data_IF_922689784462
#
_entry.id   IF_922689784462
#
_cell.length_a   1.000
_cell.length_b   1.000
_cell.length_c   1.000
_cell.angle_alpha   90.00
_cell.angle_beta   90.00
_cell.angle_gamma   90.00
#
_symmetry.space_group_name_H-M   'P 1'
#
loop_
_entity.id
_entity.type
_entity.pdbx_description
1 polymer ?
#
# COMPACT_ATOMS: atom_id res chain seq x y z
N UNK A 1 31.10 15.82 -38.02
CA UNK A 1 31.72 14.14 -37.57
C UNK A 1 30.51 14.29 -36.57
N UNK A 2 29.06 13.37 -36.61
CA UNK A 2 28.31 13.37 -35.68
C UNK A 2 28.52 11.87 -34.76
N UNK A 3 28.41 12.49 -33.49
CA UNK A 3 28.52 11.40 -33.06
C UNK A 3 27.28 10.52 -32.93
N UNK A 4 27.61 8.95 -32.56
CA UNK A 4 26.28 8.08 -32.61
C UNK A 4 25.94 8.49 -31.02
N UNK A 5 24.46 9.55 -30.64
CA UNK A 5 23.71 9.26 -29.54
C UNK A 5 23.64 8.07 -29.24
N UNK A 6 24.40 7.24 -28.55
CA UNK A 6 23.75 5.70 -28.16
C UNK A 6 23.12 6.23 -26.44
N UNK A 7 21.52 6.07 -26.89
CA UNK A 7 20.75 5.71 -26.08
C UNK A 7 21.04 4.98 -25.30
N UNK A 8 20.62 5.00 -23.87
CA UNK A 8 20.80 3.66 -23.09
C UNK A 8 19.55 3.01 -22.61
N UNK A 9 19.57 2.01 -24.02
CA UNK A 9 18.48 1.54 -24.35
C UNK A 9 17.99 0.35 -23.05
N UNK A 10 19.37 0.15 -22.27
CA UNK A 10 19.47 -1.18 -21.13
C UNK A 10 18.52 -0.46 -19.69
N UNK A 11 18.37 1.30 -19.54
CA UNK A 11 18.03 1.98 -18.56
C UNK A 11 16.82 2.28 -18.33
N UNK A 12 16.01 2.34 -19.43
CA UNK A 12 14.63 2.47 -20.06
C UNK A 12 13.91 1.23 -19.96
N UNK A 13 14.89 0.23 -20.31
CA UNK A 13 13.79 -1.25 -20.01
C UNK A 13 13.76 -1.38 -18.67
N UNK A 14 14.64 -1.53 -17.62
CA UNK A 14 14.51 -1.44 -16.36
C UNK A 14 13.46 -0.92 -15.54
N UNK A 15 13.83 0.49 -16.06
CA UNK A 15 12.42 1.13 -15.02
C UNK A 15 11.09 0.57 -16.12
N UNK A 16 11.15 0.26 -16.94
CA UNK A 16 9.88 -0.09 -17.55
C UNK A 16 9.47 -1.24 -16.75
N UNK A 17 9.77 -2.67 -16.64
CA UNK A 17 10.09 -3.92 -16.20
C UNK A 17 9.40 -3.67 -14.69
N UNK A 18 10.15 -2.57 -14.19
CA UNK A 18 9.46 -2.68 -12.41
C UNK A 18 8.40 -1.68 -12.32
N UNK A 19 7.85 -0.91 -13.44
CA UNK A 19 6.22 -0.54 -13.32
C UNK A 19 5.05 -0.95 -14.04
N UNK A 20 5.68 -2.46 -14.99
CA UNK A 20 4.97 -2.46 -15.95
C UNK A 20 3.88 -3.52 -15.56
N UNK A 21 2.40 -2.86 -15.97
CA UNK A 21 0.95 -3.31 -15.71
C UNK A 21 0.98 -4.60 -15.79
N UNK A 22 1.96 -5.37 -16.70
CA UNK A 22 1.34 -7.15 -17.85
C UNK A 22 2.49 -7.86 -16.39
N UNK A 23 3.74 -7.18 -16.31
CA UNK A 23 4.18 -7.93 -15.32
C UNK A 23 3.38 -8.69 -14.52
N UNK A 24 4.19 -9.71 -13.68
CA UNK A 24 4.15 -10.59 -12.68
C UNK A 24 4.32 -10.00 -10.93
N UNK A 25 3.25 -9.85 -10.37
CA UNK A 25 3.42 -9.15 -9.15
C UNK A 25 3.04 -10.02 -8.15
N UNK A 26 4.04 -10.38 -7.27
CA UNK A 26 3.26 -11.04 -5.39
C UNK A 26 2.53 -10.40 -5.48
N UNK A 27 1.46 -11.19 -4.47
CA UNK A 27 0.19 -10.48 -3.63
C UNK A 27 0.59 -9.75 -2.69
N UNK A 28 -0.07 -8.56 -2.56
CA UNK A 28 0.41 -7.44 -2.10
C UNK A 28 0.06 -7.88 -0.24
N UNK A 29 -0.92 -8.81 0.13
CA UNK A 29 -1.07 -9.30 1.53
C UNK A 29 0.50 -10.12 1.75
N UNK A 30 1.05 -10.99 0.87
CA UNK A 30 2.20 -11.53 1.20
C UNK A 30 3.49 -10.89 0.82
N UNK A 31 3.29 -9.57 -0.27
CA UNK A 31 4.48 -8.89 0.09
C UNK A 31 4.77 -7.64 1.27
N UNK A 32 3.75 -7.43 1.74
CA UNK A 32 3.37 -6.23 2.76
C UNK A 32 3.13 -6.50 3.85
N UNK A 33 2.07 -7.73 4.25
CA UNK A 33 1.66 -8.56 5.43
C UNK A 33 2.15 -9.76 5.81
N UNK A 34 3.24 -10.23 4.85
CA UNK A 34 3.85 -11.67 5.02
C UNK A 34 2.97 -12.61 5.29
N UNK A 35 1.29 -12.76 4.73
CA UNK A 35 0.64 -13.68 4.84
C UNK A 35 0.58 -14.72 3.94
N UNK A 36 0.20 -15.62 3.93
CA UNK A 36 0.70 -17.18 3.02
C UNK A 36 -0.15 -16.84 2.44
N UNK A 37 0.40 -16.35 0.73
CA UNK A 37 -0.24 -16.04 -0.35
C UNK A 37 0.90 -16.39 -1.49
N UNK A 38 0.94 -17.22 -2.68
CA UNK A 38 2.12 -17.96 -3.20
C UNK A 38 2.00 -17.33 -4.67
N UNK A 39 0.49 -16.30 -4.62
CA UNK A 39 0.84 -15.91 -6.34
C UNK A 39 0.53 -15.01 -6.55
N UNK A 40 0.96 -14.99 -7.79
CA UNK A 40 2.03 -14.03 -8.62
C UNK A 40 0.68 -13.12 -10.13
N UNK A 41 0.30 -12.55 -10.17
CA UNK A 41 -0.43 -11.91 -11.35
C UNK A 41 -0.04 -10.60 -11.91
N UNK A 42 -0.62 -10.03 -13.09
CA UNK A 42 -0.56 -8.77 -13.41
C UNK A 42 -1.34 -8.10 -12.24
N UNK A 43 -0.89 -6.68 -12.35
CA UNK A 43 -1.74 -5.78 -11.24
C UNK A 43 -3.09 -5.63 -11.58
N UNK A 44 -3.46 -5.72 -12.84
CA UNK A 44 -4.96 -5.78 -13.04
C UNK A 44 -6.05 -6.86 -12.28
N UNK A 45 -5.48 -7.58 -12.22
CA UNK A 45 -5.38 -8.87 -11.70
C UNK A 45 -5.77 -9.24 -10.12
N UNK A 46 -4.46 -8.47 -9.31
CA UNK A 46 -3.97 -8.17 -7.91
C UNK A 46 -5.55 -7.89 -7.50
N UNK A 47 -5.85 -6.87 -7.73
CA UNK A 47 -7.40 -5.77 -7.41
C UNK A 47 -8.32 -7.00 -7.35
N UNK A 48 -8.85 -7.84 -8.23
CA UNK A 48 -9.84 -8.54 -8.31
C UNK A 48 -9.31 -9.89 -7.68
N UNK A 49 -8.43 -10.34 -7.24
CA UNK A 49 -7.29 -11.41 -6.27
C UNK A 49 -7.82 -11.11 -4.85
N UNK A 50 -7.37 -9.74 -4.53
CA UNK A 50 -7.64 -8.95 -2.73
C UNK A 50 -9.15 -9.43 -2.46
N UNK A 51 -9.73 -8.43 -3.38
CA UNK A 51 -11.40 -8.71 -3.29
C UNK A 51 -12.00 -10.45 -3.40
N UNK A 52 -11.50 -10.82 -3.45
CA UNK A 52 -12.05 -12.36 -3.61
C UNK A 52 -11.35 -13.15 -2.81
N UNK A 53 -10.21 -13.06 -2.60
CA UNK A 53 -9.20 -14.23 -1.74
C UNK A 53 -8.85 -13.26 -0.38
N UNK A 54 -8.84 -12.53 -0.68
CA UNK A 54 -8.76 -11.55 1.05
C UNK A 54 -9.73 -10.99 1.59
N UNK A 55 -10.85 -10.77 1.45
CA UNK A 55 -12.06 -10.12 1.66
C UNK A 55 -12.43 -9.98 3.23
N UNK A 56 -11.92 -11.25 4.02
CA UNK A 56 -12.13 -10.35 5.32
C UNK A 56 -11.32 -9.35 5.93
N UNK A 57 -10.06 -9.14 4.60
CA UNK A 57 -8.92 -8.13 5.59
C UNK A 57 -9.28 -6.87 4.62
N UNK A 58 -10.38 -7.10 3.58
CA UNK A 58 -10.40 -6.14 2.52
C UNK A 58 -11.52 -4.73 2.93
N UNK A 59 -11.70 -3.98 2.44
CA UNK A 59 -12.93 -2.64 2.69
C UNK A 59 -12.76 -2.46 1.27
N UNK A 60 -14.00 -1.95 0.71
CA UNK A 60 -14.15 -1.50 -0.70
C UNK A 60 -15.43 -0.40 -0.79
N UNK A 61 -15.01 0.86 -1.08
CA UNK A 61 -15.62 2.12 -0.84
C UNK A 61 -16.33 2.53 -2.40
N UNK A 62 -17.07 2.63 -2.58
CA UNK A 62 -17.43 3.41 -4.05
C UNK A 62 -18.07 5.10 -3.48
N UNK A 63 -16.53 5.82 -4.51
CA UNK A 63 -16.63 7.51 -4.15
C UNK A 63 -15.79 7.87 -3.27
N UNK A 64 -15.07 7.25 -2.48
CA UNK A 64 -14.16 7.75 -1.67
C UNK A 64 -15.06 7.66 -0.20
N UNK A 65 -14.20 8.56 1.54
CA UNK A 65 -15.01 8.93 2.58
C UNK A 65 -14.33 8.20 3.62
N UNK A 66 -14.79 8.18 4.48
CA UNK A 66 -14.61 7.82 5.93
C UNK A 66 -14.53 6.20 6.10
N UNK A 67 -13.33 5.79 6.36
CA UNK A 67 -13.22 4.11 6.23
C UNK A 67 -12.96 4.23 7.87
N UNK A 68 -13.98 3.43 8.84
CA UNK A 68 -13.61 3.11 9.83
C UNK A 68 -12.96 1.86 10.36
N UNK A 69 -12.18 1.53 10.81
CA UNK A 69 -11.25 0.23 10.95
C UNK A 69 -11.07 0.17 12.61
N UNK A 70 -11.84 -0.90 13.37
CA UNK A 70 -11.97 -0.88 14.36
C UNK A 70 -10.11 -1.46 14.50
N UNK A 71 -9.48 -1.09 15.75
CA UNK A 71 -8.13 -1.39 15.58
C UNK A 71 -8.38 -2.38 17.06
N UNK A 72 -7.74 -3.79 16.98
CA UNK A 72 -7.60 -4.76 18.26
C UNK A 72 -7.09 -3.46 18.90
N UNK A 73 -7.16 -4.55 20.59
CA UNK A 73 -6.37 -3.79 21.59
C UNK A 73 -4.82 -3.56 20.82
N UNK A 74 -4.11 -2.52 20.58
CA UNK A 74 -2.24 -2.19 20.09
C UNK A 74 -1.81 -3.06 21.20
N UNK A 75 -1.93 -4.16 21.25
CA UNK A 75 -0.34 -4.63 22.28
C UNK A 75 0.91 -4.22 21.49
N UNK A 76 1.76 -3.89 22.06
CA UNK A 76 3.14 -3.60 22.45
C UNK A 76 3.66 -4.30 20.80
N UNK A 77 3.34 -5.37 19.78
CA UNK A 77 4.10 -5.89 18.68
C UNK A 77 3.12 -5.79 18.21
N UNK A 78 1.95 -5.53 18.15
CA UNK A 78 0.39 -5.86 17.11
C UNK A 78 0.84 -4.72 15.76
N UNK A 79 0.93 -5.78 14.83
CA UNK A 79 0.75 -5.39 13.28
C UNK A 79 -0.42 -6.04 12.69
N UNK A 80 -1.06 -5.08 12.28
CA UNK A 80 -2.27 -5.16 11.53
C UNK A 80 -2.14 -4.76 9.83
N UNK A 81 -3.13 -4.90 9.03
CA UNK A 81 -3.37 -4.79 7.79
C UNK A 81 -4.24 -4.70 7.17
N UNK A 82 -4.98 -3.92 6.28
CA UNK A 82 -6.50 -3.81 5.63
C UNK A 82 -6.04 -3.40 3.68
N UNK A 83 -6.67 -4.20 3.41
CA UNK A 83 -6.61 -3.71 1.67
C UNK A 83 -8.26 -2.82 1.79
N UNK A 84 -7.71 -2.05 0.94
CA UNK A 84 -9.16 -0.70 1.00
C UNK A 84 -9.02 -0.84 -0.84
N UNK A 85 -10.40 -1.14 -0.96
CA UNK A 85 -10.56 -0.44 -2.52
C UNK A 85 -11.19 1.07 -2.84
N UNK A 86 -10.60 1.40 -3.19
CA UNK A 86 -11.51 2.85 -3.23
C UNK A 86 -11.00 3.59 -4.40
N UNK A 87 -12.11 4.32 -5.10
CA UNK A 87 -11.81 4.67 -6.62
C UNK A 87 -11.57 4.09 -7.63
N UNK A 88 -12.18 2.67 -7.15
CA UNK A 88 -11.63 1.46 -8.59
C UNK A 88 -9.92 1.06 -8.47
N UNK A 89 -9.20 1.78 -7.68
CA UNK A 89 -7.21 1.50 -6.39
C UNK A 89 -7.58 0.92 -5.73
N UNK A 90 -6.80 0.33 -5.40
CA UNK A 90 -6.29 -0.54 -4.57
C UNK A 90 -5.57 -0.18 -3.46
N UNK A 91 -5.71 -0.17 -2.15
CA UNK A 91 -4.40 0.57 -1.25
C UNK A 91 -4.69 -0.61 -0.23
N UNK A 92 -2.80 -0.35 0.33
CA UNK A 92 -2.60 -1.40 1.65
C UNK A 92 -2.57 -0.25 2.22
N UNK A 93 -3.18 -0.41 3.66
CA UNK A 93 -3.20 0.44 4.73
C UNK A 93 -2.82 -0.81 6.02
N UNK A 94 -1.30 -0.37 6.58
CA UNK A 94 -0.47 -1.11 7.48
C UNK A 94 -0.61 -0.23 8.68
N UNK A 95 -0.59 -0.84 9.85
CA UNK A 95 -0.60 -0.44 11.06
C UNK A 95 0.25 -0.84 12.31
N UNK A 96 1.62 -0.50 13.12
CA UNK A 96 2.25 -1.25 13.30
C UNK A 96 2.91 0.05 14.95
N UNK A 97 2.51 -0.78 16.09
CA UNK A 97 3.27 -0.58 16.99
C UNK A 97 4.85 -1.54 17.09
N UNK A 98 6.21 0.04 17.53
CA UNK A 98 7.20 -0.29 17.51
C UNK A 98 7.56 0.53 18.95
N UNK A 99 8.07 0.20 20.11
CA UNK A 99 9.02 0.69 20.91
C UNK A 99 7.97 1.78 21.35
N UNK A 100 6.48 0.92 21.68
CA UNK A 100 5.32 2.10 22.35
C UNK A 100 5.09 3.32 21.42
N UNK A 101 5.42 3.45 20.13
CA UNK A 101 5.33 4.38 18.83
C UNK A 101 3.73 3.49 17.77
N UNK A 102 2.93 4.47 17.62
CA UNK A 102 2.46 3.90 16.69
C UNK A 102 2.45 4.27 15.38
N UNK A 103 2.89 3.68 14.24
CA UNK A 103 2.77 3.73 13.14
C UNK A 103 1.42 3.46 11.82
N UNK A 104 1.37 4.04 11.37
CA UNK A 104 0.52 4.00 9.92
C UNK A 104 0.50 4.28 8.73
N UNK A 105 0.45 4.01 7.47
CA UNK A 105 1.11 3.78 6.47
C UNK A 105 0.31 3.58 5.64
N UNK A 106 0.15 4.48 4.06
CA UNK A 106 -0.77 3.87 3.28
C UNK A 106 0.02 3.50 1.66
N UNK A 107 -0.06 2.45 1.21
CA UNK A 107 0.64 2.16 0.02
C UNK A 107 -0.35 2.15 -0.82
N UNK A 108 -0.04 2.44 -2.18
CA UNK A 108 -0.77 2.47 -3.31
C UNK A 108 -0.35 1.03 -4.56
N UNK A 109 -0.91 0.43 -4.45
CA UNK A 109 -1.02 -0.58 -5.45
C UNK A 109 -1.30 -0.86 -6.93
N UNK A 110 -0.41 0.00 -7.24
CA UNK A 110 -0.23 0.59 -8.65
C UNK A 110 1.24 1.75 -9.30
N UNK A 111 1.19 2.00 -10.38
CA UNK A 111 2.27 2.61 -10.30
C UNK A 111 2.61 4.09 -9.93
N UNK A 112 3.50 4.56 -9.59
CA UNK A 112 3.90 5.36 -8.47
C UNK A 112 3.48 6.45 -9.23
N UNK A 113 3.78 7.43 -10.53
CA UNK A 113 3.21 8.00 -10.84
C UNK A 113 1.77 8.00 -10.54
N UNK A 114 0.84 7.67 -9.88
CA UNK A 114 -0.47 7.66 -9.93
C UNK A 114 -0.86 7.71 -8.64
N UNK A 115 0.55 7.20 -7.55
CA UNK A 115 0.17 7.73 -5.99
C UNK A 115 -0.23 8.92 -5.75
N UNK A 116 0.63 9.87 -6.09
CA UNK A 116 0.37 11.28 -6.26
C UNK A 116 -1.60 11.90 -6.12
N UNK A 117 -2.02 11.28 -6.87
CA UNK A 117 -3.17 12.16 -7.02
C UNK A 117 -4.34 11.35 -6.00
N UNK A 118 -3.85 10.44 -4.70
CA UNK A 118 -4.24 10.04 -3.55
C UNK A 118 -4.47 10.63 -2.68
N UNK A 119 -4.53 10.84 -1.63
CA UNK A 119 -4.60 11.75 0.00
C UNK A 119 -5.35 10.82 1.08
N UNK A 120 -4.69 10.46 1.95
CA UNK A 120 -4.93 10.01 2.93
C UNK A 120 -4.92 10.59 4.68
N UNK A 121 -6.03 11.11 4.93
CA UNK A 121 -6.42 11.70 6.45
C UNK A 121 -6.37 10.09 7.20
N UNK A 122 -5.18 9.81 8.16
CA UNK A 122 -5.78 9.44 9.59
C UNK A 122 -6.51 10.10 10.47
N UNK A 123 -7.05 9.73 10.95
CA UNK A 123 -8.02 10.34 12.47
C UNK A 123 -8.32 9.22 13.10
N UNK A 124 -7.40 9.13 14.69
CA UNK A 124 -7.99 8.56 15.50
C UNK A 124 -8.31 9.62 16.76
N UNK A 125 -9.76 8.89 16.81
CA UNK A 125 -10.49 9.45 18.32
C UNK A 125 -10.83 8.55 19.47
N UNK A 126 -10.04 9.50 21.02
CA UNK A 126 -10.03 8.40 22.36
C UNK A 126 -11.43 8.00 22.07
N UNK A 127 -12.18 7.05 23.16
CA UNK A 127 -13.33 6.62 23.31
C UNK A 127 -14.08 7.93 24.11
N UNK A 128 -13.83 8.15 24.69
CA UNK A 128 -14.64 9.64 25.27
C UNK A 128 -15.01 10.65 24.14
N UNK A 129 -14.14 10.76 23.18
CA UNK A 129 -14.31 11.23 22.00
C UNK A 129 -13.69 12.77 22.47
N UNK A 130 -13.18 13.12 23.64
CA UNK A 130 -12.81 14.18 24.36
C UNK A 130 -11.66 14.17 23.11
N UNK A 131 -10.22 13.68 22.85
CA UNK A 131 -9.17 13.78 22.29
C UNK A 131 -9.74 13.04 20.79
N UNK A 132 -8.94 13.85 20.04
CA UNK A 132 -9.11 13.56 18.22
C UNK A 132 -7.85 14.02 17.72
N UNK A 133 -6.94 13.29 17.12
CA UNK A 133 -5.47 13.71 16.64
C UNK A 133 -6.09 13.08 14.81
N UNK A 134 -5.43 13.79 14.25
CA UNK A 134 -5.56 13.46 12.92
C UNK A 134 -4.09 14.15 12.28
N UNK A 135 -4.13 13.09 11.42
CA UNK A 135 -2.76 13.23 10.29
C UNK A 135 -2.83 13.13 8.86
N UNK A 136 -2.04 13.79 8.21
CA UNK A 136 -2.34 13.15 6.51
C UNK A 136 -0.65 12.52 6.44
N UNK A 137 -1.33 11.23 5.66
CA UNK A 137 -0.69 10.45 5.56
C UNK A 137 -0.09 10.37 4.24
N UNK A 138 1.89 9.99 3.99
CA UNK A 138 2.52 9.67 3.08
C UNK A 138 2.05 8.77 2.15
N UNK A 139 1.81 8.47 1.16
CA UNK A 139 1.65 7.28 0.40
C UNK A 139 2.87 6.70 -0.11
N UNK A 140 3.37 5.34 -0.05
CA UNK A 140 3.89 4.59 -0.72
C UNK A 140 4.22 4.08 -1.93
N UNK A 141 4.74 4.04 -2.63
CA UNK A 141 4.58 3.26 -3.76
C UNK A 141 4.54 1.75 -3.72
N UNK A 142 3.88 0.69 -3.93
CA UNK A 142 4.14 -0.81 -4.20
C UNK A 142 5.22 -1.01 -4.70
N UNK A 143 5.94 -0.17 -5.39
CA UNK A 143 7.05 -0.52 -5.98
C UNK A 143 8.44 -0.26 -5.45
N UNK A 144 7.89 0.86 -4.66
CA UNK A 144 9.49 0.94 -3.31
C UNK A 144 9.60 -0.61 -3.21
N UNK A 145 11.00 -0.34 -2.72
CA UNK A 145 11.25 -1.67 -2.05
C UNK A 145 11.27 -1.15 -0.19
N UNK A 146 10.20 -1.95 0.52
CA UNK A 146 10.11 -1.75 1.88
C UNK A 146 11.68 -2.08 2.76
N UNK A 147 12.30 -2.21 2.19
CA UNK A 147 13.87 -2.06 3.13
C UNK A 147 13.97 -1.34 3.97
N UNK A 148 13.75 -1.96 5.47
CA UNK A 148 14.38 -0.98 6.48
C UNK A 148 14.15 0.35 6.97
N UNK A 149 12.72 0.56 6.51
CA UNK A 149 11.84 1.46 7.46
C UNK A 149 11.62 1.98 8.49
N UNK A 150 11.91 0.05 9.19
CA UNK A 150 11.27 -0.20 10.65
C UNK A 150 11.88 -0.77 11.46
N UNK A 151 13.56 -0.84 10.94
CA UNK A 151 14.47 -1.69 11.20
C UNK A 151 15.45 -0.25 12.92
N UNK A 152 14.81 -0.25 13.56
CA UNK A 152 15.76 0.27 14.76
C UNK A 152 16.04 -0.50 15.54
#
# INVERSE_FOLDING_TARGET
>A
TRRPVALKFSAWTSRHQEACPFAAYRCSFAKISNAFCTHYRPLQFLKIRVLKDHKRNSLETYGGGKIYSHLSPLTRTANMSKALLVFGELFYVFWQVIKDDFYCTVMYVGPGSNSSQYGFRFTSTATNKVETISACMIKRSYFETLIKSWSL
#
